data_IF_949028935479
#
_entry.id   IF_949028935479
#
_cell.length_a   1.000
_cell.length_b   1.000
_cell.length_c   1.000
_cell.angle_alpha   90.00
_cell.angle_beta   90.00
_cell.angle_gamma   90.00
#
_symmetry.space_group_name_H-M   'P 1'
#
loop_
_entity.id
_entity.type
_entity.pdbx_description
1 polymer ?
#
# COMPACT_ATOMS: atom_id res chain seq x y z
N UNK A 1 -35.03 32.82 -12.24
CA UNK A 1 -34.81 31.12 -12.12
C UNK A 1 -33.45 30.74 -11.41
N UNK A 2 -33.91 29.88 -10.45
CA UNK A 2 -32.60 29.37 -9.37
C UNK A 2 -32.41 27.70 -9.56
N UNK A 3 -31.99 27.00 -10.70
CA UNK A 3 -31.38 25.78 -10.75
C UNK A 3 -30.47 25.87 -9.38
N UNK A 4 -31.07 24.74 -8.38
CA UNK A 4 -30.51 24.19 -7.37
C UNK A 4 -29.82 23.60 -7.40
N UNK A 5 -28.04 23.55 -7.33
CA UNK A 5 -27.17 23.49 -6.97
C UNK A 5 -27.19 22.04 -6.18
N UNK A 6 -27.64 20.59 -6.62
CA UNK A 6 -27.65 20.17 -5.16
C UNK A 6 -27.43 18.29 -5.70
N UNK A 7 -26.65 18.22 -6.89
CA UNK A 7 -26.59 16.67 -7.45
C UNK A 7 -24.77 16.31 -7.36
N UNK A 8 -24.05 17.48 -7.34
CA UNK A 8 -22.53 16.97 -6.87
C UNK A 8 -22.20 17.18 -5.50
N UNK A 9 -22.88 17.18 -4.42
CA UNK A 9 -22.56 17.15 -2.77
C UNK A 9 -22.58 15.69 -2.89
N UNK A 10 -23.11 15.10 -3.39
CA UNK A 10 -23.84 13.35 -2.86
C UNK A 10 -22.47 12.57 -3.79
N UNK A 11 -22.17 12.94 -4.85
CA UNK A 11 -21.45 12.05 -5.34
C UNK A 11 -19.47 12.33 -4.77
N UNK A 12 -19.30 13.18 -3.90
CA UNK A 12 -18.31 13.42 -2.88
C UNK A 12 -18.02 12.36 -2.12
N UNK A 13 -19.13 12.40 -1.53
CA UNK A 13 -19.62 11.35 0.24
C UNK A 13 -19.16 10.27 -0.44
N UNK A 14 -19.71 9.26 -0.94
CA UNK A 14 -19.64 8.39 -2.01
C UNK A 14 -17.48 7.32 -1.34
N UNK A 15 -16.98 8.61 -1.78
CA UNK A 15 -15.51 8.31 -1.70
C UNK A 15 -15.05 7.91 -0.85
N UNK A 16 -15.13 8.40 0.02
CA UNK A 16 -14.84 8.83 2.09
C UNK A 16 -14.54 7.37 2.68
N UNK A 17 -15.70 6.47 1.83
CA UNK A 17 -16.35 5.02 2.91
C UNK A 17 -14.75 3.93 2.96
N UNK A 18 -13.86 4.83 0.94
CA UNK A 18 -12.95 3.74 1.25
C UNK A 18 -11.80 3.83 1.37
N UNK A 19 -11.32 5.24 1.82
CA UNK A 19 -10.08 5.79 2.16
C UNK A 19 -10.05 6.48 2.94
N UNK A 20 -9.79 6.08 4.06
CA UNK A 20 -9.53 6.96 5.61
C UNK A 20 -8.50 7.34 5.15
N UNK A 21 -9.20 9.02 4.50
CA UNK A 21 -7.47 10.29 4.26
C UNK A 21 -7.90 11.10 6.11
N UNK A 22 -6.88 10.37 6.32
CA UNK A 22 -6.37 11.58 7.05
C UNK A 22 -4.63 10.88 7.98
N UNK A 23 -3.53 11.61 7.74
CA UNK A 23 -2.11 10.57 7.89
C UNK A 23 -1.55 10.11 7.24
N UNK A 24 -0.20 9.57 6.94
CA UNK A 24 0.70 8.92 7.01
C UNK A 24 0.48 7.03 7.38
N UNK A 25 -1.24 6.37 7.88
CA UNK A 25 -1.23 5.86 8.34
C UNK A 25 -1.24 4.43 7.38
N UNK A 26 -0.36 3.44 7.11
CA UNK A 26 -0.31 2.28 6.47
C UNK A 26 -2.13 1.94 6.85
N UNK A 27 -2.76 1.69 6.08
CA UNK A 27 -4.15 0.74 7.29
C UNK A 27 -4.00 -0.08 7.70
N UNK A 28 -4.03 0.33 8.81
CA UNK A 28 -4.35 -0.85 10.31
C UNK A 28 -3.41 -1.88 10.13
N UNK A 29 -2.66 -1.98 11.54
CA UNK A 29 -2.25 -3.44 12.38
C UNK A 29 -2.18 -4.45 11.23
N UNK A 30 -1.45 -4.84 10.28
CA UNK A 30 -1.49 -5.75 9.59
C UNK A 30 -1.14 -6.85 10.56
N UNK A 31 -1.94 -7.39 11.44
CA UNK A 31 -1.13 -8.14 12.32
C UNK A 31 0.43 -8.81 11.75
N UNK A 32 1.20 -8.78 12.51
CA UNK A 32 2.89 -9.45 12.54
C UNK A 32 2.15 -10.30 11.49
N UNK A 33 3.10 -10.20 10.34
CA UNK A 33 3.51 -10.96 9.06
C UNK A 33 2.55 -12.10 9.04
N UNK A 34 1.60 -10.80 8.07
CA UNK A 34 0.55 -11.83 7.26
C UNK A 34 1.81 -12.76 6.24
N UNK A 35 1.45 -14.26 6.66
CA UNK A 35 1.65 -15.42 5.93
C UNK A 35 1.37 -15.79 4.58
N UNK A 36 0.16 -14.84 4.53
CA UNK A 36 -0.97 -14.72 3.41
C UNK A 36 -0.29 -13.87 2.15
N UNK A 37 0.27 -14.06 1.35
CA UNK A 37 0.67 -13.45 0.00
C UNK A 37 -0.45 -13.12 -1.11
N UNK A 38 -0.65 -12.24 -0.98
CA UNK A 38 -1.80 -11.55 -1.96
C UNK A 38 -1.48 -11.57 -3.52
N UNK A 39 -2.25 -11.73 -4.61
CA UNK A 39 -1.89 -11.26 -6.02
C UNK A 39 -2.40 -9.85 -5.76
N UNK A 40 -1.58 -9.25 -6.99
CA UNK A 40 -2.08 -7.86 -7.06
C UNK A 40 -3.04 -7.93 -7.92
N UNK A 41 -3.89 -7.49 -7.74
CA UNK A 41 -5.62 -7.43 -8.48
C UNK A 41 -5.99 -6.04 -9.29
N UNK A 42 -5.40 -4.97 -8.22
CA UNK A 42 -5.76 -3.64 -8.98
C UNK A 42 -4.25 -2.68 -8.42
N UNK A 43 -4.11 -1.76 -9.63
CA UNK A 43 -3.21 -0.59 -9.42
C UNK A 43 -3.75 0.36 -10.33
N UNK A 44 -3.48 1.71 -9.28
CA UNK A 44 -4.20 3.11 -10.34
C UNK A 44 -3.84 3.80 -9.55
N UNK A 45 -2.75 4.98 -10.50
CA UNK A 45 -2.77 6.10 -10.42
C UNK A 45 -3.59 7.00 -10.89
N UNK A 46 -3.58 8.36 -10.25
CA UNK A 46 -4.47 9.30 -10.10
C UNK A 46 -4.15 10.45 -9.36
N UNK A 47 -4.65 12.00 -9.63
CA UNK A 47 -4.62 12.68 -9.29
C UNK A 47 -5.76 13.20 -8.32
N UNK A 48 -5.40 13.52 -6.95
CA UNK A 48 -6.17 13.95 -5.98
C UNK A 48 -6.09 15.50 -5.94
N UNK A 49 -7.41 16.43 -5.74
CA UNK A 49 -7.31 17.55 -5.49
C UNK A 49 -7.72 17.81 -4.28
N UNK A 50 -6.58 17.95 -2.93
CA UNK A 50 -7.03 18.81 -1.93
C UNK A 50 -7.45 20.50 -1.97
N UNK A 51 -8.33 20.85 -1.18
CA UNK A 51 -8.41 22.83 -0.81
C UNK A 51 -6.88 23.69 -0.93
N UNK A 52 -5.78 22.75 -0.45
CA UNK A 52 -4.74 23.56 -0.51
C UNK A 52 -3.10 23.15 -1.76
N UNK A 53 -3.83 21.59 -2.37
CA UNK A 53 -2.58 21.03 -3.29
C UNK A 53 -3.51 19.58 -3.96
N UNK A 54 -2.78 20.33 -5.30
CA UNK A 54 -3.16 19.13 -6.25
C UNK A 54 -2.05 17.85 -5.81
N UNK A 55 -2.23 16.59 -5.31
CA UNK A 55 -1.48 15.34 -5.48
C UNK A 55 -1.31 14.19 -6.16
N UNK A 56 -0.52 13.54 -6.51
CA UNK A 56 -0.46 12.32 -7.13
C UNK A 56 -0.71 11.01 -5.97
N UNK A 57 -1.66 10.18 -6.65
CA UNK A 57 -2.00 9.35 -5.40
C UNK A 57 -1.73 8.01 -6.54
N UNK A 58 -1.05 6.60 -5.60
CA UNK A 58 -1.01 5.48 -6.44
C UNK A 58 -2.10 4.08 -5.44
N UNK A 59 -3.40 3.73 -6.02
CA UNK A 59 -3.98 3.03 -4.85
C UNK A 59 -3.48 1.46 -5.81
N UNK A 60 -3.07 0.72 -5.20
CA UNK A 60 -3.16 -0.53 -5.08
C UNK A 60 -3.83 -1.49 -4.24
N UNK A 61 -4.34 -3.07 -4.69
CA UNK A 61 -5.12 -3.72 -4.55
C UNK A 61 -4.41 -5.32 -4.03
N UNK A 62 -4.26 -6.07 -3.39
CA UNK A 62 -4.11 -7.38 -3.60
C UNK A 62 -5.19 -8.54 -3.38
N UNK A 63 -5.06 -9.53 -3.73
CA UNK A 63 -6.33 -10.48 -3.04
C UNK A 63 -5.65 -11.70 -2.94
N UNK A 64 -5.35 -12.33 -1.56
CA UNK A 64 -5.49 -13.81 -0.82
C UNK A 64 -6.77 -14.21 -0.70
N UNK A 65 -6.97 -15.60 -1.43
CA UNK A 65 -7.86 -16.67 -1.33
C UNK A 65 -9.54 -15.34 -1.63
N UNK A 66 -10.09 -15.16 -0.56
CA UNK A 66 -11.47 -14.32 -0.42
C UNK A 66 -11.47 -12.73 0.11
N UNK A 67 -9.80 -12.58 0.09
CA UNK A 67 -9.51 -11.67 1.21
C UNK A 67 -8.87 -10.57 0.03
N UNK A 68 -9.12 -9.41 0.16
CA UNK A 68 -8.76 -8.38 -0.53
C UNK A 68 -8.35 -7.03 0.49
N UNK A 69 -7.00 -6.36 0.37
CA UNK A 69 -6.39 -5.46 0.94
C UNK A 69 -6.30 -4.78 -0.13
N UNK A 70 -6.82 -2.93 0.22
CA UNK A 70 -6.34 -2.15 -0.74
C UNK A 70 -5.27 -0.96 0.21
N UNK A 71 -4.59 -0.44 -0.60
CA UNK A 71 -3.19 0.27 0.20
C UNK A 71 -3.21 1.48 -0.69
N UNK A 72 -2.99 3.10 -0.22
CA UNK A 72 -2.74 3.82 -1.08
C UNK A 72 -1.57 4.48 -0.54
N UNK A 73 -1.03 5.13 -1.65
CA UNK A 73 0.76 5.93 -1.70
C UNK A 73 0.97 6.98 -2.15
N UNK A 74 1.07 8.08 -1.23
CA UNK A 74 1.10 9.44 -1.71
C UNK A 74 2.25 9.28 -2.79
N UNK A 75 1.99 9.65 -4.01
CA UNK A 75 3.47 9.97 -5.45
C UNK A 75 2.95 8.93 -6.30
N UNK A 76 3.52 9.33 -7.54
CA UNK A 76 3.11 8.42 -8.43
C UNK A 76 4.49 7.22 -8.41
N UNK A 77 4.02 6.02 -8.50
CA UNK A 77 5.04 4.75 -8.43
C UNK A 77 4.50 3.88 -9.50
N UNK A 78 4.37 4.46 -10.92
CA UNK A 78 4.59 3.77 -11.95
C UNK A 78 5.45 3.02 -12.09
N UNK A 79 5.55 1.16 -12.39
CA UNK A 79 6.49 0.70 -12.65
C UNK A 79 6.85 -0.71 -11.39
N UNK A 80 5.54 -0.19 -10.60
CA UNK A 80 5.30 -1.29 -9.61
C UNK A 80 3.58 -2.24 -9.53
N UNK A 81 2.87 -1.93 -11.10
CA UNK A 81 1.72 -2.89 -11.17
C UNK A 81 1.52 -4.07 -10.72
N UNK A 82 3.09 -4.78 -11.21
CA UNK A 82 2.85 -6.22 -10.36
C UNK A 82 3.47 -6.40 -8.99
N UNK A 83 4.36 -5.46 -8.54
CA UNK A 83 4.99 -5.55 -7.38
C UNK A 83 4.08 -4.29 -6.06
N UNK A 84 3.74 -4.29 -5.26
CA UNK A 84 3.50 -3.68 -3.96
C UNK A 84 2.16 -4.96 -3.20
N UNK A 85 2.28 -6.21 -3.33
CA UNK A 85 1.83 -6.99 -2.10
C UNK A 85 2.67 -6.63 -0.96
N UNK A 86 2.17 -7.59 0.12
CA UNK A 86 2.46 -7.90 1.42
C UNK A 86 3.85 -8.79 1.18
N UNK A 87 5.07 -8.71 2.23
CA UNK A 87 5.92 -9.90 1.93
C UNK A 87 6.34 -9.70 3.37
N UNK A 88 6.97 -10.69 4.13
CA UNK A 88 7.49 -10.97 5.20
C UNK A 88 9.35 -10.61 4.82
N UNK A 89 9.79 -9.69 5.46
CA UNK A 89 11.42 -9.90 5.21
C UNK A 89 12.06 -10.78 6.00
N UNK A 90 11.46 -11.01 6.90
CA UNK A 90 12.25 -12.19 8.26
C UNK A 90 12.30 -13.40 7.93
N UNK A 91 10.78 -13.83 7.02
CA UNK A 91 10.67 -15.51 6.49
C UNK A 91 10.11 -15.08 5.08
N UNK A 92 10.66 -14.82 4.24
CA UNK A 92 10.20 -14.42 2.66
C UNK A 92 10.05 -15.44 1.97
N UNK A 93 9.78 -17.06 2.93
CA UNK A 93 9.24 -17.74 2.29
C UNK A 93 8.17 -18.10 3.46
N UNK A 94 6.58 -18.38 3.35
CA UNK A 94 6.33 -18.62 1.98
C UNK A 94 5.72 -17.49 1.20
N UNK A 95 6.54 -16.18 1.42
CA UNK A 95 5.88 -14.75 0.69
C UNK A 95 6.31 -14.29 0.00
N UNK A 96 6.43 -15.05 -1.34
CA UNK A 96 7.88 -14.84 -2.02
C UNK A 96 7.02 -13.73 -3.14
N UNK A 97 7.54 -12.84 -3.39
CA UNK A 97 7.85 -11.87 -4.13
C UNK A 97 7.30 -11.87 -5.65
N UNK A 98 6.38 -11.58 -6.50
CA UNK A 98 6.86 -11.88 -7.81
C UNK A 98 8.52 -11.36 -8.70
N UNK A 99 8.50 -12.31 -10.00
CA UNK A 99 9.73 -12.08 -10.52
C UNK A 99 9.71 -10.89 -10.52
N UNK A 100 10.78 -10.30 -10.27
CA UNK A 100 11.49 -8.98 -10.68
C UNK A 100 11.29 -7.55 -9.68
N UNK A 101 10.27 -8.28 -8.10
CA UNK A 101 10.26 -7.61 -7.22
C UNK A 101 11.04 -8.28 -6.01
N UNK A 102 11.21 -7.78 -5.01
CA UNK A 102 12.18 -7.55 -3.90
C UNK A 102 11.61 -7.18 -3.01
N UNK A 103 11.11 -8.05 -1.75
CA UNK A 103 10.70 -7.74 -0.32
C UNK A 103 11.63 -6.91 0.68
N UNK A 104 11.08 -5.72 0.87
CA UNK A 104 11.75 -4.76 1.44
C UNK A 104 11.07 -4.79 2.58
N UNK A 105 11.95 -4.22 4.16
CA UNK A 105 11.03 -3.98 4.95
C UNK A 105 10.77 -2.69 4.92
N UNK A 106 9.89 -2.45 6.25
CA UNK A 106 9.12 -0.50 6.61
C UNK A 106 9.98 -0.32 7.57
N UNK A 107 9.96 1.23 7.18
CA UNK A 107 11.24 2.08 8.08
C UNK A 107 10.39 1.75 9.50
N UNK A 108 9.02 1.71 9.86
CA UNK A 108 8.55 2.01 11.35
C UNK A 108 8.05 0.55 12.24
N UNK A 109 8.68 -0.49 10.80
CA UNK A 109 8.17 -1.97 11.50
C UNK A 109 9.06 -2.90 10.14
N UNK A 110 10.07 -3.11 10.57
CA UNK A 110 10.63 -4.17 10.58
C UNK A 110 10.36 -5.61 9.62
N UNK A 111 9.36 -6.26 10.59
CA UNK A 111 8.92 -7.24 10.37
C UNK A 111 7.47 -7.34 9.35
N UNK A 112 7.40 -6.02 9.01
CA UNK A 112 6.44 -6.25 7.28
C UNK A 112 6.92 -5.00 6.47
N UNK A 113 6.95 -6.21 5.52
CA UNK A 113 7.46 -5.67 4.14
C UNK A 113 6.71 -5.54 3.01
N UNK A 114 7.36 -4.78 2.14
CA UNK A 114 6.63 -4.39 0.66
C UNK A 114 7.43 -5.04 -0.49
N UNK A 115 7.18 -5.98 -1.70
CA UNK A 115 7.41 -6.06 -2.48
C UNK A 115 7.53 -5.09 -3.38
N UNK A 116 8.39 -4.39 -3.77
CA UNK A 116 8.99 -3.75 -4.70
C UNK A 116 9.85 -3.54 -5.84
N UNK A 117 9.47 -3.08 -7.08
CA UNK A 117 10.47 -3.36 -8.45
C UNK A 117 11.55 -2.89 -8.01
N UNK A 118 12.83 -3.58 -8.32
CA UNK A 118 13.82 -3.06 -8.67
C UNK A 118 14.59 -1.98 -9.23
N UNK A 119 14.79 -0.25 -9.31
CA UNK A 119 15.42 0.54 -9.72
C UNK A 119 14.02 1.54 -10.05
N UNK A 120 13.28 1.22 -9.52
CA UNK A 120 12.24 1.97 -9.03
C UNK A 120 12.02 2.61 -7.77
N UNK A 121 11.26 4.27 -7.82
CA UNK A 121 11.05 5.15 -6.66
C UNK A 121 10.60 3.85 -5.62
N UNK A 122 10.91 3.90 -4.66
CA UNK A 122 10.43 3.33 -3.61
C UNK A 122 8.99 4.25 -2.97
N UNK A 123 8.26 3.49 -2.33
CA UNK A 123 7.02 4.33 -1.79
C UNK A 123 7.61 4.79 -0.47
N UNK A 124 6.88 5.48 -0.02
CA UNK A 124 6.93 6.10 1.36
C UNK A 124 6.92 5.26 2.69
N UNK A 125 7.79 5.22 3.30
CA UNK A 125 7.62 3.86 4.54
C UNK A 125 8.40 2.92 4.21
N UNK A 126 8.66 2.54 3.09
CA UNK A 126 9.99 1.29 2.57
C UNK A 126 11.50 1.61 2.70
N UNK A 127 11.69 0.94 3.57
CA UNK A 127 13.30 1.35 3.83
C UNK A 127 14.27 0.34 2.59
N UNK A 128 15.20 0.68 2.47
CA UNK A 128 16.46 -0.25 1.46
C UNK A 128 16.85 -0.88 2.17
N UNK A 129 17.26 -1.87 1.95
CA UNK A 129 17.94 -2.95 2.72
C UNK A 129 17.01 -4.61 2.84
N UNK A 130 18.57 -5.17 3.77
CA UNK A 130 17.54 -6.56 4.44
C UNK A 130 17.01 -6.26 6.00
N UNK A 131 15.76 -6.89 6.48
CA UNK A 131 16.09 -6.81 7.31
C UNK A 131 16.72 -6.87 8.77
N UNK A 132 16.97 -6.36 9.68
CA UNK A 132 17.64 -7.32 11.03
C UNK A 132 16.95 -7.54 11.39
N UNK A 133 16.12 -8.96 10.91
CA UNK A 133 15.18 -9.35 12.02
C UNK A 133 15.74 -10.16 13.42
N UNK A 134 15.64 -9.57 14.17
CA UNK A 134 16.49 -10.06 15.25
C UNK A 134 15.10 -11.17 16.07
N UNK A 135 16.21 -12.14 15.97
CA UNK A 135 15.05 -13.61 16.91
C UNK A 135 15.07 -12.46 17.88
N UNK A 136 13.77 -12.72 18.18
CA UNK A 136 13.25 -12.67 19.90
C UNK A 136 13.50 -13.80 20.64
N UNK A 137 15.25 -13.73 20.91
CA UNK A 137 15.26 -15.28 22.01
C UNK A 137 13.87 -14.97 22.95
N UNK A 138 13.29 -15.99 22.85
CA UNK A 138 12.36 -16.31 23.91
C UNK A 138 12.69 -16.47 25.46
N UNK A 139 12.07 -15.48 26.11
CA UNK A 139 12.38 -15.70 27.64
C UNK A 139 11.24 -15.48 28.53
#
# INVERSE_FOLDING_TARGET
>A
MKAKLSVLATFVLVLHKSYDILGSSVPQKSGAGSRNCGRITGFKVSTVVTSSRTMTVTRSSWTYKKVTANFEYIGNYTGHEKCLSNCDPCHPRPCNCRLECVCLPMKDYPDVGRCVKKGTPLPDGVKNGTSQCKYKDGN
#
